data_IF_810829852048
#
_entry.id   IF_810829852048
#
_cell.length_a   1.000
_cell.length_b   1.000
_cell.length_c   1.000
_cell.angle_alpha   90.00
_cell.angle_beta   90.00
_cell.angle_gamma   90.00
#
_symmetry.space_group_name_H-M   'P 1'
#
loop_
_entity.id
_entity.type
_entity.pdbx_description
1 polymer ?
#
# COMPACT_ATOMS: atom_id res chain seq x y z
N UNK A 1 3.12 -19.98 -5.81
CA UNK A 1 3.19 -18.72 -6.66
C UNK A 1 4.06 -17.71 -6.22
N UNK A 2 5.04 -16.90 -6.31
CA UNK A 2 6.06 -16.32 -6.10
C UNK A 2 5.29 -14.80 -5.97
N UNK A 3 4.76 -14.39 -5.09
CA UNK A 3 4.27 -12.92 -5.16
C UNK A 3 4.97 -11.76 -5.37
N UNK A 4 4.57 -11.22 -6.60
CA UNK A 4 5.38 -9.78 -6.54
C UNK A 4 5.84 -8.91 -4.99
N UNK A 5 6.94 -8.30 -5.20
CA UNK A 5 7.58 -7.57 -3.94
C UNK A 5 7.49 -5.80 -4.16
N UNK A 6 7.18 -5.20 -3.42
CA UNK A 6 6.75 -3.82 -3.88
C UNK A 6 7.42 -2.71 -2.59
N UNK A 7 8.64 -2.42 -2.67
CA UNK A 7 8.89 -1.51 -1.56
C UNK A 7 7.89 -0.20 -1.46
N UNK A 8 7.50 0.21 -0.06
CA UNK A 8 6.89 1.00 -0.26
C UNK A 8 7.66 2.01 0.51
N UNK A 9 7.68 3.33 -0.03
CA UNK A 9 8.06 4.61 0.18
C UNK A 9 7.52 5.30 1.36
N UNK A 10 8.25 6.06 2.25
CA UNK A 10 7.94 6.68 3.53
C UNK A 10 6.64 7.76 2.89
N UNK A 11 6.38 8.51 2.03
CA UNK A 11 5.52 9.23 1.58
C UNK A 11 4.07 8.52 1.24
N UNK A 12 4.42 7.13 0.90
CA UNK A 12 3.06 6.74 0.71
C UNK A 12 2.44 6.13 1.67
N UNK A 13 2.83 5.90 3.23
CA UNK A 13 3.01 5.87 4.27
C UNK A 13 2.09 6.26 5.38
N UNK A 14 2.88 7.65 4.60
CA UNK A 14 2.03 8.72 5.87
C UNK A 14 0.65 9.17 5.34
N UNK A 15 -0.08 9.02 4.32
CA UNK A 15 -1.44 9.13 4.15
C UNK A 15 -2.06 8.05 5.02
N UNK A 16 -2.65 8.06 6.39
CA UNK A 16 -3.34 7.28 6.88
C UNK A 16 -4.48 6.59 6.01
N UNK A 17 -4.97 7.16 4.75
CA UNK A 17 -5.82 6.50 4.51
C UNK A 17 -5.16 5.46 3.02
N UNK A 18 -4.38 6.35 2.82
CA UNK A 18 -3.62 5.37 1.30
C UNK A 18 -3.23 4.42 2.39
N UNK A 19 -2.16 4.14 3.32
CA UNK A 19 -1.28 2.94 3.38
C UNK A 19 -2.12 2.29 4.39
N UNK A 20 -3.39 2.68 4.68
CA UNK A 20 -4.05 1.52 5.13
C UNK A 20 -4.82 0.68 3.94
N UNK A 21 -5.43 1.61 3.02
CA UNK A 21 -5.33 0.77 1.49
C UNK A 21 -4.29 -0.49 1.12
N UNK A 22 -3.35 0.33 1.28
CA UNK A 22 -1.79 -0.37 0.58
C UNK A 22 -1.90 -1.61 1.18
N UNK A 23 -2.05 -1.63 2.77
CA UNK A 23 -1.47 -2.88 3.86
C UNK A 23 -2.87 -3.67 3.52
N UNK A 24 -3.76 -3.33 3.33
CA UNK A 24 -5.03 -4.24 2.58
C UNK A 24 -5.45 -5.03 2.17
N UNK A 25 -4.61 -4.56 1.04
CA UNK A 25 -3.95 -5.32 0.03
C UNK A 25 -2.71 -6.27 -0.02
N UNK A 26 -2.09 -6.28 0.76
CA UNK A 26 -0.84 -7.14 0.76
C UNK A 26 -1.61 -7.77 2.05
N UNK A 27 -2.42 -7.63 2.68
CA UNK A 27 -3.10 -8.56 3.59
C UNK A 27 -4.10 -9.73 2.81
N UNK A 28 -4.48 -9.11 1.67
CA UNK A 28 -5.66 -10.00 0.86
C UNK A 28 -4.38 -10.57 -0.31
N UNK A 29 -3.25 -10.74 0.19
CA UNK A 29 -2.04 -11.49 -0.74
C UNK A 29 -1.93 -10.89 -2.11
N UNK A 30 -2.63 -10.06 -2.49
CA UNK A 30 -2.41 -9.23 -3.72
C UNK A 30 -0.77 -8.75 -4.17
N UNK A 31 -0.11 -8.81 -3.09
CA UNK A 31 1.78 -8.30 -3.11
C UNK A 31 2.34 -8.39 -1.69
N UNK A 32 3.38 -8.48 -1.93
CA UNK A 32 4.17 -8.56 -0.70
C UNK A 32 4.82 -7.19 -0.57
N UNK A 33 4.39 -6.42 0.56
CA UNK A 33 5.21 -5.12 1.08
C UNK A 33 6.38 -5.51 1.69
N UNK A 34 7.50 -4.07 1.13
CA UNK A 34 8.58 -3.87 1.84
C UNK A 34 8.67 -2.93 2.24
N UNK A 35 9.81 -2.42 3.65
CA UNK A 35 10.43 -1.52 3.65
C UNK A 35 11.60 -1.57 4.83
N UNK A 36 12.14 -0.56 4.86
CA UNK A 36 13.10 -0.17 6.18
C UNK A 36 12.66 -0.36 7.17
N UNK A 37 13.79 -0.34 8.90
CA UNK A 37 13.55 0.57 9.28
C UNK A 37 13.64 2.48 9.15
N UNK A 38 14.71 2.20 8.11
CA UNK A 38 15.16 4.31 8.11
C UNK A 38 13.70 4.85 7.10
N UNK A 39 12.85 3.75 6.36
CA UNK A 39 11.77 3.83 6.05
C UNK A 39 10.47 4.68 6.95
N UNK A 40 10.44 3.79 8.05
CA UNK A 40 9.57 3.60 9.06
C UNK A 40 9.66 4.63 9.92
N UNK A 41 11.07 5.04 10.25
CA UNK A 41 11.40 6.23 10.93
C UNK A 41 11.42 7.22 10.08
N UNK A 42 10.91 7.41 8.80
CA UNK A 42 10.64 8.93 8.23
C UNK A 42 9.58 9.03 8.20
N UNK A 43 8.90 7.90 8.18
CA UNK A 43 7.36 7.85 7.32
C UNK A 43 6.98 8.45 9.40
N UNK A 44 7.21 8.12 10.62
CA UNK A 44 7.13 8.12 11.84
C UNK A 44 7.17 10.01 12.24
N UNK A 45 8.55 10.23 11.44
CA UNK A 45 8.72 11.77 11.29
C UNK A 45 8.06 12.56 11.05
N UNK A 46 7.32 11.91 9.57
CA UNK A 46 6.72 13.47 8.70
C UNK A 46 5.42 12.99 9.07
N UNK A 47 4.56 11.85 9.59
CA UNK A 47 3.56 11.93 10.28
C UNK A 47 2.94 12.91 11.44
N UNK A 48 4.36 12.77 12.17
CA UNK A 48 5.15 13.86 13.57
C UNK A 48 4.41 15.14 12.90
N UNK A 49 5.26 16.01 11.91
CA UNK A 49 4.99 16.95 11.34
C UNK A 49 3.79 17.55 10.84
N UNK A 50 3.11 16.41 9.70
CA UNK A 50 1.62 16.95 9.52
C UNK A 50 0.81 16.81 10.55
N UNK A 51 0.60 15.82 11.16
CA UNK A 51 -0.35 15.93 12.98
C UNK A 51 0.49 16.12 13.63
N UNK A 52 1.12 17.09 14.16
CA UNK A 52 1.39 17.37 15.97
C UNK A 52 0.80 17.04 16.86
N UNK A 53 -0.74 16.87 16.53
CA UNK A 53 -1.68 16.76 17.55
C UNK A 53 -1.72 14.94 17.75
N UNK A 54 -1.30 14.39 17.01
CA UNK A 54 -0.81 13.17 17.44
C UNK A 54 -0.15 12.48 18.41
N UNK A 55 -0.36 11.59 19.41
CA UNK A 55 0.89 11.42 20.56
C UNK A 55 2.29 10.76 20.03
N UNK A 56 3.21 10.76 20.45
CA UNK A 56 5.00 9.60 19.81
C UNK A 56 4.23 8.23 20.25
N UNK A 57 3.16 8.01 20.53
CA UNK A 57 3.08 6.41 21.26
C UNK A 57 1.95 5.83 20.36
N UNK A 58 0.80 7.17 20.18
CA UNK A 58 0.10 5.99 18.37
C UNK A 58 0.65 6.38 17.30
N UNK A 59 1.81 7.28 17.08
CA UNK A 59 2.55 6.66 16.09
C UNK A 59 3.46 5.65 15.67
N UNK A 60 3.96 5.35 16.88
CA UNK A 60 5.13 4.37 17.00
C UNK A 60 4.21 2.90 16.96
N UNK A 61 2.89 2.66 17.99
CA UNK A 61 2.35 1.66 18.12
C UNK A 61 1.67 1.44 16.41
N UNK A 62 1.33 2.38 15.54
CA UNK A 62 0.99 2.31 14.05
C UNK A 62 2.18 1.51 13.37
N UNK A 63 3.26 1.97 13.60
CA UNK A 63 4.43 1.54 12.92
C UNK A 63 4.87 0.11 13.56
N UNK A 64 4.91 -0.13 14.86
CA UNK A 64 5.36 -1.77 15.52
C UNK A 64 3.78 -2.61 14.61
N UNK A 65 2.37 -2.04 14.87
CA UNK A 65 1.45 -2.91 14.57
C UNK A 65 2.26 -3.42 12.80
N UNK A 66 2.48 -2.41 11.90
CA UNK A 66 2.69 -3.01 10.56
C UNK A 66 3.85 -3.59 10.58
N UNK A 67 5.00 -4.18 11.35
CA UNK A 67 5.88 -5.13 11.65
C UNK A 67 5.34 -6.42 11.88
N UNK A 68 4.67 -6.17 12.94
CA UNK A 68 3.76 -7.38 13.44
C UNK A 68 2.89 -7.98 12.58
N UNK A 69 2.57 -7.12 11.65
CA UNK A 69 1.45 -7.75 10.64
C UNK A 69 2.16 -8.34 9.64
N UNK A 70 3.23 -7.92 9.14
CA UNK A 70 3.83 -8.56 7.97
C UNK A 70 5.76 -8.70 8.43
N UNK A 71 6.17 -10.00 8.76
CA UNK A 71 7.32 -9.97 9.43
C UNK A 71 7.94 -10.39 8.51
N UNK A 72 8.09 -10.77 7.62
CA UNK A 72 9.01 -10.36 6.37
C UNK A 72 8.87 -9.08 5.54
N UNK A 73 8.19 -8.63 5.83
CA UNK A 73 8.34 -7.25 5.71
C UNK A 73 9.63 -6.06 5.50
N UNK A 74 10.31 -6.38 6.73
CA UNK A 74 11.67 -5.57 7.30
C UNK A 74 12.84 -5.96 6.75
N UNK A 75 13.16 -5.12 5.66
CA UNK A 75 14.36 -5.18 4.88
C UNK A 75 15.74 -4.88 5.58
N UNK A 76 17.01 -5.29 5.87
CA UNK A 76 18.07 -5.46 6.67
C UNK A 76 19.17 -5.74 5.90
N UNK A 77 20.27 -5.31 6.48
CA UNK A 77 21.48 -5.70 5.47
C UNK A 77 21.67 -4.40 4.25
N UNK A 78 20.98 -3.29 3.92
CA UNK A 78 21.33 -2.80 2.70
C UNK A 78 22.04 -1.35 2.87
N UNK A 79 22.82 -0.97 4.24
CA UNK A 79 23.57 0.50 4.66
C UNK A 79 24.71 0.14 3.46
N UNK A 80 25.11 -0.88 3.05
CA UNK A 80 26.45 -0.95 2.64
C UNK A 80 26.32 -0.36 1.00
N UNK A 81 24.99 -0.73 0.48
CA UNK A 81 24.61 -0.63 -1.08
C UNK A 81 24.50 1.05 -1.13
N UNK A 82 24.19 1.77 -0.22
CA UNK A 82 23.43 2.92 -0.51
C UNK A 82 24.79 3.88 -0.50
N UNK A 83 25.46 4.14 -0.62
CA UNK A 83 26.42 4.41 -1.03
C UNK A 83 27.58 4.44 -2.25
N UNK A 84 26.51 3.29 -2.56
CA UNK A 84 27.05 2.93 -4.22
C UNK A 84 25.79 3.23 -5.21
N UNK A 85 24.86 3.84 -4.85
CA UNK A 85 23.79 4.46 -5.36
C UNK A 85 23.94 5.75 -5.87
N UNK A 86 23.94 6.28 -6.53
CA UNK A 86 23.34 7.90 -6.99
C UNK A 86 22.25 8.22 -7.48
N UNK A 87 21.23 9.10 -6.56
CA UNK A 87 19.95 9.92 -7.61
C UNK A 87 20.10 11.00 -7.64
N UNK A 88 19.23 11.65 -8.27
CA UNK A 88 19.19 12.96 -7.90
C UNK A 88 18.72 13.43 -6.20
N UNK A 89 18.03 12.91 -5.71
CA UNK A 89 17.97 13.07 -4.15
C UNK A 89 18.93 12.42 -3.25
N UNK A 90 19.84 12.40 -2.87
CA UNK A 90 20.90 11.14 -2.06
C UNK A 90 20.27 10.70 -1.26
N UNK A 91 19.16 11.59 -0.33
CA UNK A 91 18.23 10.90 0.53
C UNK A 91 17.27 9.37 0.48
N UNK A 92 16.87 9.59 -1.03
CA UNK A 92 16.45 8.37 -1.48
C UNK A 92 17.25 7.06 -1.70
N UNK A 93 18.47 7.22 -2.25
CA UNK A 93 19.43 6.17 -2.09
C UNK A 93 18.99 4.80 -1.25
N UNK A 94 18.84 4.98 0.14
CA UNK A 94 18.48 3.97 0.92
C UNK A 94 17.40 3.17 0.55
N UNK A 95 16.28 4.20 0.07
CA UNK A 95 15.20 3.43 -0.69
C UNK A 95 15.52 2.22 -1.91
N UNK A 96 16.21 2.47 -2.59
CA UNK A 96 16.78 1.95 -3.76
C UNK A 96 17.69 0.41 -2.86
N UNK A 97 18.50 0.96 -2.19
CA UNK A 97 19.05 -0.15 -1.69
C UNK A 97 18.43 -1.28 -0.89
N UNK A 98 17.72 -1.08 -0.13
CA UNK A 98 16.80 -1.82 0.76
C UNK A 98 15.77 -1.87 -0.76
N UNK A 99 15.22 -1.88 -1.56
CA UNK A 99 15.23 -2.46 -2.53
C UNK A 99 15.38 -3.55 -3.49
N UNK A 100 16.72 -3.11 -3.52
CA UNK A 100 17.57 -4.27 -4.68
C UNK A 100 17.84 -5.58 -3.34
N UNK A 101 18.39 -5.48 -2.15
CA UNK A 101 18.71 -6.38 -0.80
C UNK A 101 17.16 -7.26 -0.72
N UNK A 102 16.11 -6.10 -0.69
CA UNK A 102 15.03 -7.09 -0.47
C UNK A 102 14.45 -7.63 -1.73
N UNK A 103 14.67 -7.11 -2.89
CA UNK A 103 14.41 -8.08 -4.23
C UNK A 103 13.14 -7.69 -4.48
N UNK A 104 12.74 -6.22 -4.23
CA UNK A 104 11.42 -5.36 -4.77
C UNK A 104 11.26 -5.36 -6.35
N UNK A 105 10.45 -6.03 -6.50
CA UNK A 105 9.84 -5.88 -8.19
C UNK A 105 9.70 -4.23 -8.64
N UNK A 106 9.39 -3.85 -7.51
CA UNK A 106 9.15 -2.17 -7.93
C UNK A 106 8.78 -1.51 -6.38
N UNK A 107 8.82 0.38 -6.37
CA UNK A 107 9.08 1.27 -5.21
C UNK A 107 7.65 1.79 -6.15
N UNK A 108 7.07 1.93 -4.60
CA UNK A 108 5.53 3.15 -4.65
C UNK A 108 5.91 3.97 -4.26
N UNK A 109 6.36 4.88 -4.90
CA UNK A 109 6.52 6.49 -4.57
C UNK A 109 5.75 7.57 -5.09
N UNK A 110 5.60 9.11 -4.33
CA UNK A 110 4.83 9.73 -4.85
C UNK A 110 5.69 10.84 -6.07
N UNK A 111 7.22 10.29 -5.62
CA UNK A 111 8.25 11.20 -6.10
C UNK A 111 9.26 10.41 -7.23
N UNK A 112 8.16 9.73 -7.96
CA UNK A 112 8.82 9.37 -9.09
C UNK A 112 9.62 10.05 -10.06
N UNK A 113 9.93 11.34 -10.29
CA UNK A 113 11.11 12.35 -10.72
C UNK A 113 12.13 11.45 -10.29
N UNK A 114 12.02 11.80 -8.82
CA UNK A 114 14.08 11.01 -8.04
C UNK A 114 13.87 10.04 -8.44
N UNK A 115 13.82 8.68 -8.90
CA UNK A 115 13.99 7.49 -9.16
C UNK A 115 14.05 7.46 -10.65
N UNK A 116 15.23 7.89 -11.12
CA UNK A 116 15.61 8.02 -13.11
C UNK A 116 15.37 6.41 -13.35
N UNK A 117 15.07 6.11 -14.14
CA UNK A 117 14.91 4.25 -14.86
C UNK A 117 16.31 4.14 -15.27
N UNK A 118 16.43 4.85 -15.94
CA UNK A 118 18.68 4.44 -16.21
C UNK A 118 18.95 3.83 -14.67
N UNK A 119 18.96 4.25 -13.44
CA UNK A 119 19.82 3.71 -12.70
C UNK A 119 19.29 2.41 -12.06
N UNK A 120 17.73 2.49 -11.99
CA UNK A 120 16.99 1.37 -11.81
C UNK A 120 16.51 0.08 -12.65
N UNK A 121 17.14 0.16 -13.91
CA UNK A 121 16.91 -0.59 -14.99
C UNK A 121 17.92 -1.75 -14.65
N UNK A 122 19.20 -1.39 -14.34
CA UNK A 122 20.48 -2.84 -14.07
C UNK A 122 20.15 -3.63 -12.72
N UNK A 123 19.19 -2.82 -11.87
CA UNK A 123 18.47 -3.89 -11.37
C UNK A 123 17.06 -4.60 -11.57
N UNK A 124 16.51 -3.96 -12.21
CA UNK A 124 14.97 -5.16 -12.68
C UNK A 124 14.28 -4.16 -12.08
N UNK A 125 13.75 -3.20 -11.42
CA UNK A 125 13.26 -2.51 -10.27
C UNK A 125 12.30 -1.45 -11.66
N UNK A 126 11.06 -1.56 -11.06
CA UNK A 126 9.81 -0.24 -11.46
C UNK A 126 9.81 0.85 -10.74
N UNK A 127 9.45 1.92 -10.97
CA UNK A 127 9.27 3.07 -10.37
C UNK A 127 7.48 3.00 -9.94
N UNK A 128 6.52 3.15 -9.57
CA UNK A 128 4.99 3.69 -9.94
C UNK A 128 4.43 4.32 -8.89
N UNK A 129 3.93 5.51 -9.01
CA UNK A 129 2.96 6.11 -8.18
C UNK A 129 1.91 5.13 -7.90
N UNK A 130 1.34 6.06 -6.04
CA UNK A 130 0.47 5.01 -5.76
C UNK A 130 -0.56 4.87 -6.57
N UNK A 131 -1.31 5.85 -7.35
CA UNK A 131 -2.22 5.91 -8.00
C UNK A 131 -2.25 4.50 -9.46
N UNK A 132 -0.78 4.62 -10.22
CA UNK A 132 -0.77 3.15 -10.86
C UNK A 132 -1.05 2.24 -10.37
N UNK A 133 0.04 2.40 -9.51
CA UNK A 133 0.20 1.06 -8.65
C UNK A 133 -1.05 0.25 -8.53
N UNK A 134 -2.11 1.06 -8.03
CA UNK A 134 -3.28 0.72 -7.45
C UNK A 134 -4.22 0.35 -8.48
N UNK A 135 -4.21 1.04 -9.50
CA UNK A 135 -5.03 0.87 -10.61
C UNK A 135 -4.83 -0.50 -11.52
N UNK A 136 -2.99 -0.86 -11.43
CA UNK A 136 -2.86 -2.55 -11.51
C UNK A 136 -3.27 -3.53 -10.50
N UNK A 137 -3.43 -3.03 -9.56
CA UNK A 137 -3.94 -4.26 -8.87
C UNK A 137 -5.68 -3.63 -8.53
N UNK A 138 -6.10 -3.30 -9.21
CA UNK A 138 -7.57 -3.43 -9.54
C UNK A 138 -8.13 -4.12 -10.90
N UNK A 139 -6.80 -4.08 -11.73
CA UNK A 139 -7.07 -4.80 -12.93
C UNK A 139 -7.24 -6.18 -12.94
N UNK A 140 -5.89 -6.14 -12.33
CA UNK A 140 -5.80 -7.61 -12.01
C UNK A 140 -6.38 -8.53 -10.74
N UNK A 141 -6.80 -7.79 -9.56
CA UNK A 141 -7.91 -8.87 -8.85
C UNK A 141 -8.72 -8.07 -8.94
N UNK A 142 -9.76 -7.58 -9.47
CA UNK A 142 -10.65 -6.07 -9.29
C UNK A 142 -11.69 -6.71 -7.59
N UNK A 143 -12.24 -8.04 -7.80
CA UNK A 143 -13.11 -8.04 -6.70
C UNK A 143 -12.41 -8.39 -4.99
N UNK A 144 -11.29 -8.61 -5.32
CA UNK A 144 -10.57 -8.29 -4.06
C UNK A 144 -9.95 -7.25 -3.61
N UNK A 145 -9.70 -6.06 -4.01
CA UNK A 145 -9.46 -4.70 -4.22
C UNK A 145 -10.68 -4.19 -3.51
N UNK A 146 -11.93 -4.48 -4.32
CA UNK A 146 -13.24 -3.78 -4.21
C UNK A 146 -13.15 -4.39 -3.07
N UNK A 147 -13.74 -5.89 -2.35
CA UNK A 147 -13.84 -6.28 -0.82
C UNK A 147 -12.93 -5.52 0.14
N UNK A 148 -11.74 -5.26 -0.02
CA UNK A 148 -10.63 -4.70 0.60
C UNK A 148 -10.81 -3.01 1.43
N UNK A 149 -11.55 -2.33 -0.50
CA UNK A 149 -12.03 -1.02 0.47
C UNK A 149 -13.18 -0.92 0.91
N UNK A 150 -13.97 -1.78 0.62
CA UNK A 150 -15.23 -1.85 1.43
C UNK A 150 -14.62 -2.59 3.11
N UNK A 151 -14.37 -3.23 3.29
CA UNK A 151 -14.04 -3.67 4.82
C UNK A 151 -13.11 -2.68 5.61
N UNK A 152 -12.39 -1.89 4.55
CA UNK A 152 -11.31 -0.51 5.16
C UNK A 152 -12.72 0.14 5.36
N UNK A 153 -13.62 1.07 4.76
CA UNK A 153 -14.48 1.87 4.91
C UNK A 153 -15.64 1.38 5.95
N UNK A 154 -16.00 0.18 6.32
CA UNK A 154 -17.08 -0.53 7.44
C UNK A 154 -15.86 -0.13 8.55
N UNK A 155 -14.51 -0.46 8.33
CA UNK A 155 -13.64 -0.74 9.64
C UNK A 155 -13.53 1.02 10.60
N UNK A 156 -14.03 1.89 9.66
CA UNK A 156 -13.50 3.17 10.44
C UNK A 156 -15.03 4.07 10.96
N UNK A 157 -14.58 3.56 12.53
CA UNK A 157 -15.91 3.96 13.07
C UNK A 157 -16.03 4.99 13.77
N UNK A 158 -15.00 6.19 13.79
CA UNK A 158 -15.43 7.37 13.89
C UNK A 158 -14.26 8.63 12.83
N UNK A 159 -15.11 8.93 11.87
CA UNK A 159 -16.48 8.85 11.11
C UNK A 159 -16.60 7.45 10.75
N UNK A 160 -17.77 6.93 10.62
CA UNK A 160 -18.08 5.87 9.79
C UNK A 160 -18.03 6.51 8.71
N UNK A 161 -16.99 5.44 7.75
CA UNK A 161 -16.93 6.19 6.13
C UNK A 161 -17.51 5.12 5.65
N UNK A 162 -18.41 5.94 4.38
CA UNK A 162 -18.90 5.01 3.49
C UNK A 162 -18.04 4.79 2.15
N UNK A 163 -18.20 3.84 1.26
CA UNK A 163 -17.36 3.12 0.15
C UNK A 163 -16.60 4.77 -0.70
N UNK A 164 -17.86 5.83 -0.92
CA UNK A 164 -17.59 6.50 -1.81
C UNK A 164 -16.38 7.67 -1.06
N UNK A 165 -16.91 7.81 0.35
CA UNK A 165 -16.37 8.69 1.02
C UNK A 165 -14.62 8.51 1.22
N UNK A 166 -14.81 7.02 1.69
CA UNK A 166 -13.40 6.51 1.24
C UNK A 166 -12.75 6.46 -0.01
N UNK A 167 -13.06 6.71 -1.03
CA UNK A 167 -12.69 6.71 -2.59
C UNK A 167 -12.00 8.39 -2.74
N UNK A 168 -13.21 9.04 -2.13
CA UNK A 168 -12.92 10.71 -2.25
C UNK A 168 -11.59 10.94 -1.32
N UNK A 169 -11.12 10.41 -0.41
CA UNK A 169 -10.14 10.63 0.68
C UNK A 169 -8.94 10.07 0.10
N UNK A 170 -9.17 8.79 -0.65
CA UNK A 170 -8.13 8.45 -1.78
C UNK A 170 -7.51 9.41 -2.95
N UNK A 171 -8.44 9.89 -3.77
CA UNK A 171 -8.72 10.64 -4.28
C UNK A 171 -7.42 11.60 -3.72
N UNK A 172 -7.35 12.44 -2.98
CA UNK A 172 -6.71 13.82 -2.10
C UNK A 172 -5.51 12.98 -1.59
N UNK A 173 -5.22 11.74 -0.97
CA UNK A 173 -3.83 10.48 -1.12
C UNK A 173 -3.22 10.99 -2.39
N UNK A 174 -3.70 11.43 -3.38
CA UNK A 174 -2.98 11.70 -4.91
C UNK A 174 -2.82 10.28 -5.42
N UNK A 175 -3.98 9.46 -5.75
CA UNK A 175 -4.56 8.40 -6.57
C UNK A 175 -6.28 8.66 -7.16
N UNK A 176 -6.50 9.41 -8.03
CA UNK A 176 -7.61 9.91 -8.41
C UNK A 176 -7.70 8.86 -9.54
N UNK A 177 -7.25 8.75 -10.13
CA UNK A 177 -7.64 8.06 -11.05
C UNK A 177 -8.31 6.44 -10.84
N UNK A 178 -7.45 5.92 -9.95
CA UNK A 178 -7.92 4.63 -9.38
C UNK A 178 -9.22 4.98 -8.30
N UNK A 179 -9.52 6.31 -7.42
CA UNK A 179 -10.94 6.38 -6.95
C UNK A 179 -11.68 6.48 -7.91
N UNK A 180 -11.79 7.03 -9.15
CA UNK A 180 -12.53 7.03 -9.87
C UNK A 180 -12.88 5.79 -10.67
N UNK A 181 -12.07 5.00 -10.77
CA UNK A 181 -11.97 3.74 -11.79
C UNK A 181 -12.93 2.72 -10.85
N UNK A 182 -12.33 2.73 -9.75
CA UNK A 182 -13.00 1.61 -8.42
C UNK A 182 -14.49 2.11 -8.00
N UNK A 183 -14.68 3.18 -8.34
CA UNK A 183 -16.21 3.84 -8.60
C UNK A 183 -17.09 3.14 -9.35
N UNK A 184 -16.50 3.01 -10.26
CA UNK A 184 -17.04 2.24 -11.59
C UNK A 184 -17.56 0.46 -11.44
N UNK A 185 -16.65 0.04 -10.50
CA UNK A 185 -16.53 -1.09 -10.00
C UNK A 185 -17.33 -1.61 -8.51
N UNK A 186 -18.10 -0.46 -8.30
CA UNK A 186 -18.84 -0.94 -7.30
C UNK A 186 -20.44 -1.76 -6.96
N UNK A 187 -20.56 -2.47 -8.43
CA UNK A 187 -21.85 -3.14 -8.55
C UNK A 187 -20.93 -4.80 -8.01
N UNK A 188 -19.67 -4.98 -8.34
CA UNK A 188 -19.35 -6.20 -8.23
C UNK A 188 -19.42 -6.83 -6.43
N UNK A 189 -19.50 -5.60 -5.56
CA UNK A 189 -19.91 -6.01 -4.49
C UNK A 189 -21.05 -6.33 -4.30
N UNK A 190 -22.43 -6.01 -4.99
CA UNK A 190 -23.58 -6.42 -4.72
C UNK A 190 -23.72 -7.63 -5.59
N UNK A 191 -22.89 -8.05 -6.23
CA UNK A 191 -22.61 -9.29 -7.35
C UNK A 191 -22.40 -10.78 -6.07
N UNK A 192 -21.28 -10.17 -5.41
CA UNK A 192 -20.58 -11.10 -4.17
C UNK A 192 -21.56 -11.58 -3.12
N UNK A 193 -22.37 -10.63 -2.54
CA UNK A 193 -23.46 -10.95 -2.01
C UNK A 193 -24.53 -11.79 -2.29
N UNK A 194 -25.07 -11.31 -3.13
CA UNK A 194 -25.85 -12.34 -3.78
C UNK A 194 -25.80 -14.09 -3.82
N UNK A 195 -24.09 -13.76 -4.88
CA UNK A 195 -23.45 -15.38 -4.70
C UNK A 195 -23.41 -16.38 -3.43
N UNK A 196 -23.46 -15.52 -2.45
CA UNK A 196 -22.88 -16.22 -0.97
C UNK A 196 -24.22 -16.67 -0.57
N UNK A 197 -25.47 -15.38 -0.85
CA UNK A 197 -26.59 -15.64 -0.28
C UNK A 197 -27.20 -17.39 -1.02
N UNK A 198 -27.28 -17.46 -2.57
CA UNK A 198 -27.30 -19.08 -2.96
C UNK A 198 -26.54 -19.80 -2.42
N UNK A 199 -25.35 -19.84 -2.00
CA UNK A 199 -24.56 -21.20 -1.97
C UNK A 199 -24.99 -21.90 -0.02
N UNK A 200 -25.47 -20.39 0.23
CA UNK A 200 -26.11 -20.95 2.02
C UNK A 200 -27.37 -21.32 2.11
N UNK A 201 -28.36 -21.33 1.17
CA UNK A 201 -29.66 -21.89 0.88
C UNK A 201 -29.81 -23.37 0.20
N UNK A 202 -28.73 -23.61 -0.53
CA UNK A 202 -28.15 -24.95 -0.97
C UNK A 202 -27.92 -25.49 -0.25
N UNK A 203 -27.19 -25.10 1.21
CA UNK A 203 -26.69 -26.02 2.38
C UNK A 203 -27.96 -26.39 3.21
N UNK A 204 -29.01 -25.79 3.14
CA UNK A 204 -30.22 -26.00 4.32
C UNK A 204 -31.01 -26.64 4.00
N UNK A 205 -31.29 -26.95 2.25
CA UNK A 205 -32.26 -27.71 1.74
C UNK A 205 -31.87 -29.49 1.66
N UNK A 206 -30.99 -29.72 2.07
CA UNK A 206 -30.17 -30.86 1.73
C UNK A 206 -30.19 -31.66 2.39
N UNK A 207 -30.60 -31.48 4.13
CA UNK A 207 -30.44 -32.26 5.38
C UNK A 207 -32.18 -32.90 5.37
#
# INVERSE_FOLDING_TARGET
MTRFSAMLDACVLVPVTLADTLLRLAEASLYRPLWSARIITETVRAIKEVHPQLSADDIRNRADAMDAAFGDASVTGWEALEHVISLPDPDDCHVVAAAIVGRADLIVTSNVKDYPPDVLAPYHIEVQTPDVFLLNQLDLAPLAVMSALNRQARSSRKPQLTLDTLLDHLATCGTPDFARTAKTQKWRLAAEHQSSHILSSRHRDGL
#
